data_IF_589102471913
#
_entry.id   IF_589102471913
#
_cell.length_a   1.000
_cell.length_b   1.000
_cell.length_c   1.000
_cell.angle_alpha   90.00
_cell.angle_beta   90.00
_cell.angle_gamma   90.00
#
_symmetry.space_group_name_H-M   'P 1'
#
loop_
_entity.id
_entity.type
_entity.pdbx_description
1 polymer ?
#
# COMPACT_ATOMS: atom_id res chain seq x y z
N UNK A 1 -15.80 12.65 12.57
CA UNK A 1 -15.35 11.69 11.24
C UNK A 1 -15.67 10.95 11.21
N UNK A 2 -16.89 10.21 9.94
CA UNK A 2 -17.46 9.10 9.77
C UNK A 2 -16.68 8.02 9.22
N UNK A 3 -16.38 6.82 10.16
CA UNK A 3 -16.22 5.69 9.05
C UNK A 3 -16.66 5.49 7.75
N UNK A 4 -16.10 5.35 6.61
CA UNK A 4 -16.85 4.84 5.63
C UNK A 4 -17.47 3.49 5.97
N UNK A 5 -18.73 3.15 6.45
CA UNK A 5 -19.28 1.69 6.30
C UNK A 5 -20.23 1.58 4.90
N UNK A 6 -20.07 0.40 4.11
CA UNK A 6 -20.81 0.19 3.30
C UNK A 6 -22.57 -0.14 3.19
N UNK A 7 -22.87 1.16 3.01
CA UNK A 7 -24.61 1.32 3.15
C UNK A 7 -25.53 0.36 2.75
N UNK A 8 -25.86 -0.48 3.48
CA UNK A 8 -27.07 -1.00 3.22
C UNK A 8 -28.43 -0.61 2.01
N UNK A 9 -28.38 -0.63 0.43
CA UNK A 9 -29.04 0.00 -0.15
C UNK A 9 -29.27 1.54 -0.66
N UNK A 10 -27.83 2.01 -1.02
CA UNK A 10 -28.50 3.03 -2.19
C UNK A 10 -27.74 2.72 -3.53
N UNK A 11 -28.47 3.35 -4.64
CA UNK A 11 -27.66 3.19 -5.96
C UNK A 11 -27.12 4.10 -5.85
N UNK A 12 -25.77 4.62 -6.37
CA UNK A 12 -25.17 5.57 -6.26
C UNK A 12 -24.97 6.20 -7.78
N UNK A 13 -25.75 7.13 -7.62
CA UNK A 13 -25.89 8.26 -9.18
C UNK A 13 -24.60 9.00 -9.40
N UNK A 14 -23.68 8.70 -9.79
CA UNK A 14 -22.44 8.57 -9.96
C UNK A 14 -21.35 8.57 -9.38
N UNK A 15 -20.18 7.77 -10.49
CA UNK A 15 -19.38 6.64 -10.12
C UNK A 15 -18.06 7.55 -8.97
N UNK A 16 -17.55 7.03 -8.13
CA UNK A 16 -16.79 7.21 -7.43
C UNK A 16 -15.53 7.19 -8.44
N UNK A 17 -14.51 8.62 -7.97
CA UNK A 17 -12.84 8.39 -8.57
C UNK A 17 -12.26 7.58 -7.87
N UNK A 18 -11.04 6.74 -8.12
CA UNK A 18 -10.52 5.90 -7.90
C UNK A 18 -8.62 6.42 -7.85
N UNK A 19 -8.32 6.85 -6.75
CA UNK A 19 -6.91 7.20 -7.07
C UNK A 19 -6.63 5.78 -6.20
N UNK A 20 -5.86 4.82 -7.41
CA UNK A 20 -4.96 3.50 -7.00
C UNK A 20 -3.80 4.01 -5.67
N UNK A 21 -4.27 4.20 -4.38
CA UNK A 21 -3.43 4.19 -3.51
C UNK A 21 -2.92 2.73 -2.64
N UNK A 22 -1.92 1.90 -2.61
CA UNK A 22 -1.52 1.25 -1.98
C UNK A 22 -0.67 1.69 -0.82
N UNK A 23 -1.03 1.80 0.36
CA UNK A 23 0.03 1.98 1.44
C UNK A 23 1.21 2.82 1.44
N UNK A 24 0.70 4.29 1.65
CA UNK A 24 1.83 5.36 2.28
C UNK A 24 3.21 5.68 2.06
N UNK A 25 3.37 6.57 1.10
CA UNK A 25 4.17 7.38 1.08
C UNK A 25 3.77 8.89 1.22
N UNK A 26 3.07 9.67 1.85
CA UNK A 26 3.68 11.19 2.26
C UNK A 26 3.13 11.80 1.07
N UNK A 27 1.61 12.45 0.98
CA UNK A 27 1.50 13.54 0.59
C UNK A 27 1.27 14.49 1.38
N UNK A 28 2.55 14.95 2.01
CA UNK A 28 2.42 15.97 2.67
C UNK A 28 3.89 17.08 3.11
N UNK A 29 4.42 17.26 1.28
CA UNK A 29 5.02 17.59 0.62
C UNK A 29 4.68 18.79 -0.17
N UNK A 30 5.08 19.91 0.06
CA UNK A 30 4.75 21.36 -0.70
C UNK A 30 4.26 21.46 -2.32
N UNK A 31 3.68 21.53 -2.29
CA UNK A 31 2.65 22.39 -3.40
C UNK A 31 4.12 23.23 -4.14
N UNK A 32 5.19 22.90 -4.18
CA UNK A 32 6.18 24.05 -4.71
C UNK A 32 6.94 23.33 -5.85
N UNK A 33 6.62 23.82 -7.21
CA UNK A 33 7.43 23.56 -8.25
C UNK A 33 8.54 22.37 -8.22
N UNK A 34 7.67 21.10 -7.83
CA UNK A 34 8.34 19.63 -8.16
C UNK A 34 7.19 18.98 -8.94
N UNK A 35 7.60 17.89 -9.87
CA UNK A 35 7.15 17.03 -10.46
C UNK A 35 6.42 15.81 -9.57
N UNK A 36 5.05 15.81 -9.24
CA UNK A 36 4.32 15.00 -8.79
C UNK A 36 4.76 13.77 -8.91
N UNK A 37 5.34 13.03 -8.11
CA UNK A 37 5.89 11.37 -8.83
C UNK A 37 4.51 10.57 -8.71
N UNK A 38 4.66 10.64 -10.01
CA UNK A 38 2.99 9.44 -10.37
C UNK A 38 3.37 7.94 -9.16
N UNK A 39 2.70 8.26 -7.99
CA UNK A 39 2.49 7.09 -6.76
C UNK A 39 1.47 6.00 -8.13
N UNK A 40 2.29 5.18 -8.98
CA UNK A 40 1.83 3.72 -9.52
C UNK A 40 1.38 2.89 -8.60
N UNK A 41 1.07 2.07 -9.08
CA UNK A 41 0.65 0.36 -8.20
C UNK A 41 0.77 -0.10 -9.42
N UNK A 42 1.10 -1.71 -8.79
CA UNK A 42 0.62 -2.42 -9.60
C UNK A 42 -0.92 -2.78 -9.58
N UNK A 43 -1.62 -3.61 -10.48
CA UNK A 43 -3.00 -4.28 -10.56
C UNK A 43 -2.65 -5.59 -10.88
N UNK A 44 -2.75 -6.99 -9.95
CA UNK A 44 -3.09 -8.05 -10.17
C UNK A 44 -4.16 -8.53 -10.13
N UNK A 45 -4.28 -9.96 -10.31
CA UNK A 45 -5.68 -10.33 -10.40
C UNK A 45 -5.86 -11.23 -8.70
N UNK A 46 -6.33 -10.73 -8.05
CA UNK A 46 -6.50 -11.96 -6.71
C UNK A 46 -6.66 -13.22 -6.70
N UNK A 47 -6.50 -13.59 -8.15
CA UNK A 47 -6.29 -15.59 -8.34
C UNK A 47 -5.36 -15.46 -9.64
N UNK A 48 -4.65 -16.13 -9.55
CA UNK A 48 -4.29 -16.59 -10.56
C UNK A 48 -3.55 -18.04 -10.72
N UNK A 49 -3.88 -18.48 -12.04
CA UNK A 49 -4.08 -20.13 -12.13
C UNK A 49 -4.60 -21.09 -10.57
N UNK A 50 -5.55 -20.59 -10.46
CA UNK A 50 -6.34 -21.45 -9.86
C UNK A 50 -5.86 -21.14 -8.17
N UNK A 51 -4.82 -20.37 -7.96
CA UNK A 51 -4.25 -20.15 -6.60
C UNK A 51 -4.60 -18.70 -6.07
N UNK A 52 -4.44 -18.09 -4.98
CA UNK A 52 -4.09 -16.68 -4.55
C UNK A 52 -2.48 -16.23 -5.28
N UNK A 53 -3.07 -14.85 -6.18
CA UNK A 53 -1.90 -14.16 -6.05
C UNK A 53 -0.82 -14.33 -5.25
N UNK A 54 -1.18 -13.80 -3.96
CA UNK A 54 0.13 -13.91 -3.24
C UNK A 54 0.50 -15.29 -2.51
N UNK A 55 -0.24 -16.25 -2.65
CA UNK A 55 0.15 -17.78 -2.26
C UNK A 55 1.04 -18.40 -3.18
N UNK A 56 0.88 -18.00 -4.46
CA UNK A 56 1.46 -18.27 -5.84
C UNK A 56 2.89 -17.87 -5.63
N UNK A 57 2.92 -16.36 -5.60
CA UNK A 57 4.35 -16.02 -5.79
C UNK A 57 5.26 -15.89 -4.33
N UNK A 58 4.62 -16.14 -3.68
CA UNK A 58 5.32 -17.11 -2.13
C UNK A 58 6.56 -18.42 -2.26
N UNK A 59 5.14 -19.06 -3.06
CA UNK A 59 5.65 -20.38 -3.42
C UNK A 59 6.50 -20.61 -4.83
N UNK A 60 6.67 -19.57 -5.74
CA UNK A 60 7.40 -19.76 -6.61
C UNK A 60 8.70 -18.58 -6.28
N UNK A 61 8.62 -17.81 -5.03
CA UNK A 61 10.01 -17.40 -4.73
C UNK A 61 11.14 -18.73 -3.77
N UNK A 62 9.96 -19.86 -3.63
CA UNK A 62 11.18 -20.66 -3.70
C UNK A 62 12.09 -21.15 -4.14
N UNK A 63 11.86 -20.80 -5.22
CA UNK A 63 12.27 -21.33 -6.31
C UNK A 63 13.03 -20.84 -7.26
N UNK A 64 12.78 -19.61 -7.57
CA UNK A 64 13.17 -18.64 -8.20
C UNK A 64 13.29 -17.30 -7.98
N UNK A 65 14.31 -16.48 -8.60
CA UNK A 65 14.83 -15.20 -8.44
C UNK A 65 13.31 -14.43 -7.93
N UNK A 66 13.51 -13.02 -7.12
CA UNK A 66 12.54 -12.15 -7.34
C UNK A 66 11.85 -11.42 -8.82
N UNK A 67 13.12 -11.42 -9.40
CA UNK A 67 12.81 -10.40 -10.74
C UNK A 67 12.16 -11.83 -11.95
N UNK A 68 11.88 -12.95 -11.51
CA UNK A 68 11.52 -13.56 -12.28
C UNK A 68 10.35 -13.81 -11.74
N UNK A 69 9.93 -14.12 -10.85
CA UNK A 69 8.64 -14.23 -10.66
C UNK A 69 7.98 -12.82 -10.53
N UNK A 70 8.70 -11.65 -10.44
CA UNK A 70 7.58 -10.37 -11.22
C UNK A 70 7.62 -10.46 -12.26
N UNK A 71 8.72 -10.48 -13.50
CA UNK A 71 8.06 -10.78 -14.47
C UNK A 71 7.25 -11.76 -14.98
N UNK A 72 7.35 -12.89 -14.37
CA UNK A 72 5.82 -13.59 -14.32
C UNK A 72 4.85 -13.50 -14.16
N UNK A 73 4.62 -13.14 -12.64
CA UNK A 73 2.88 -11.76 -12.03
C UNK A 73 2.81 -11.00 -13.66
N UNK A 74 3.48 -10.15 -14.13
CA UNK A 74 3.65 -9.43 -14.90
C UNK A 74 2.78 -10.30 -16.05
N UNK A 75 3.68 -10.78 -16.84
CA UNK A 75 2.92 -11.64 -18.24
C UNK A 75 1.33 -12.08 -18.14
N UNK A 76 1.15 -12.82 -16.40
CA UNK A 76 -0.13 -13.21 -16.53
C UNK A 76 -1.22 -12.05 -16.22
N UNK A 77 -0.49 -11.57 -15.06
CA UNK A 77 -1.61 -10.34 -15.19
C UNK A 77 -1.88 -9.57 -16.85
N UNK A 78 -1.26 -9.71 -17.36
CA UNK A 78 -1.46 -9.12 -18.68
C UNK A 78 -2.08 -9.50 -19.51
N UNK A 79 -1.97 -11.35 -19.43
CA UNK A 79 -2.83 -11.84 -19.99
C UNK A 79 -4.22 -11.89 -19.41
N UNK A 80 -4.31 -12.42 -18.31
CA UNK A 80 -6.02 -11.98 -17.63
C UNK A 80 -6.50 -10.72 -17.72
N UNK A 81 -5.76 -9.60 -17.58
CA UNK A 81 -6.18 -8.06 -17.36
C UNK A 81 -6.41 -7.03 -18.58
N UNK A 82 -5.61 -7.55 -19.88
CA UNK A 82 -5.00 -6.52 -20.76
C UNK A 82 -4.06 -5.94 -20.28
N UNK A 83 -3.83 -4.83 -21.04
CA UNK A 83 -3.31 -3.48 -21.14
C UNK A 83 -3.50 -2.16 -20.49
N UNK A 84 -3.28 -1.98 -18.53
CA UNK A 84 -3.86 -1.47 -17.83
C UNK A 84 -3.69 -0.05 -17.93
N UNK A 85 -2.77 0.13 -19.08
CA UNK A 85 -2.26 1.66 -19.20
C UNK A 85 -3.07 2.50 -20.28
N UNK A 86 -3.75 1.73 -21.00
CA UNK A 86 -5.00 1.91 -22.04
C UNK A 86 -6.11 2.72 -21.19
N UNK A 87 -6.03 2.38 -19.60
CA UNK A 87 -7.28 2.71 -18.81
C UNK A 87 -6.80 3.54 -18.05
N UNK A 88 -5.70 4.31 -18.30
CA UNK A 88 -5.04 5.20 -17.40
C UNK A 88 -3.97 5.36 -16.44
N UNK A 89 -3.85 3.76 -15.98
CA UNK A 89 -3.30 2.63 -15.35
C UNK A 89 -2.25 1.93 -15.67
N UNK A 90 -1.16 3.35 -15.59
CA UNK A 90 0.26 3.05 -15.76
C UNK A 90 1.02 2.08 -14.47
N UNK A 91 1.78 0.98 -15.30
CA UNK A 91 2.89 0.14 -13.78
C UNK A 91 4.05 0.90 -13.97
N UNK A 92 4.24 0.59 -12.44
CA UNK A 92 5.27 1.20 -12.30
C UNK A 92 6.68 0.15 -12.65
N UNK A 93 7.60 0.75 -12.97
CA UNK A 93 8.97 0.21 -13.46
C UNK A 93 9.00 -1.26 -13.03
N UNK A 94 9.67 -1.28 -11.60
CA UNK A 94 9.88 -1.56 -10.33
C UNK A 94 8.90 -3.41 -10.52
N UNK A 95 9.35 -4.49 -10.59
CA UNK A 95 8.14 -5.34 -10.43
C UNK A 95 7.13 -5.42 -9.43
N UNK A 96 6.26 -5.83 -8.93
CA UNK A 96 5.20 -5.97 -8.09
C UNK A 96 5.95 -6.68 -6.66
N UNK A 97 7.04 -7.37 -6.50
CA UNK A 97 7.48 -7.69 -5.37
C UNK A 97 8.70 -7.08 -5.16
N UNK A 98 9.69 -6.62 -5.82
CA UNK A 98 10.58 -5.81 -6.19
C UNK A 98 10.02 -4.54 -5.05
N UNK A 99 8.95 -3.82 -6.15
CA UNK A 99 8.39 -2.93 -5.50
C UNK A 99 8.14 -2.69 -3.92
N UNK A 100 7.40 -3.93 -3.41
CA UNK A 100 6.82 -4.10 -2.33
C UNK A 100 7.93 -4.55 -1.03
N UNK A 101 9.22 -4.97 -1.41
CA UNK A 101 10.72 -5.17 -0.92
C UNK A 101 11.12 -4.31 -0.70
N UNK A 102 11.48 -2.76 -1.65
CA UNK A 102 12.03 -1.78 -1.21
C UNK A 102 11.21 -0.86 -0.59
N UNK A 103 9.92 -0.69 -1.37
CA UNK A 103 9.22 0.70 -0.76
C UNK A 103 7.94 0.24 0.54
N UNK A 104 7.47 -1.16 0.30
CA UNK A 104 6.76 -1.18 1.45
C UNK A 104 5.27 -1.25 0.36
N UNK A 105 5.41 -0.54 -0.79
CA UNK A 105 3.91 -0.35 -1.16
C UNK A 105 3.32 -1.88 -1.95
N UNK A 106 2.26 -2.61 -1.69
CA UNK A 106 1.64 -3.50 -2.18
C UNK A 106 0.94 -3.52 -3.59
N UNK A 107 1.14 -4.72 -4.26
CA UNK A 107 0.06 -4.64 -5.44
C UNK A 107 -1.55 -4.67 -5.02
N UNK A 108 -2.41 -3.96 -5.64
CA UNK A 108 -3.81 -3.72 -5.76
C UNK A 108 -4.37 -5.09 -6.07
N UNK A 109 -4.43 -5.61 -5.81
CA UNK A 109 -5.36 -6.88 -5.81
C UNK A 109 -6.96 -6.71 -6.37
N UNK A 110 -6.86 -6.83 -8.10
CA UNK A 110 -8.35 -6.66 -7.99
C UNK A 110 -9.86 -8.02 -8.20
N UNK A 111 -10.06 -7.10 -7.65
CA UNK A 111 -11.63 -8.30 -7.56
C UNK A 111 -12.85 -7.91 -8.02
N UNK A 112 -12.58 -7.19 -9.34
CA UNK A 112 -13.98 -6.93 -10.45
C UNK A 112 -13.66 -5.30 -10.68
N UNK A 113 -12.73 -4.26 -9.96
CA UNK A 113 -12.96 -3.06 -10.03
C UNK A 113 -12.54 -2.76 -11.27
N UNK A 114 -11.68 -3.59 -12.38
CA UNK A 114 -11.18 -3.07 -13.77
C UNK A 114 -12.05 -3.55 -14.59
N UNK A 115 -13.27 -4.14 -13.90
CA UNK A 115 -14.30 -4.99 -15.09
C UNK A 115 -15.54 -3.78 -14.95
N UNK A 116 -15.01 -3.16 -14.10
CA UNK A 116 -16.29 -1.73 -13.97
C UNK A 116 -15.59 -0.22 -14.54
N UNK A 117 -14.51 -0.30 -14.39
CA UNK A 117 -13.58 0.56 -15.15
C UNK A 117 -13.60 0.54 -16.78
N UNK A 118 -13.37 -0.95 -17.03
CA UNK A 118 -14.02 -0.99 -18.80
C UNK A 118 -15.46 -1.25 -19.28
N UNK A 119 -16.47 -1.03 -17.66
CA UNK A 119 -17.68 -0.67 -18.60
C UNK A 119 -18.15 0.72 -18.69
N UNK A 120 -17.12 1.00 -18.18
CA UNK A 120 -17.73 2.66 -17.71
C UNK A 120 -17.96 3.67 -16.43
N UNK A 121 -18.31 2.23 -15.89
CA UNK A 121 -19.09 2.16 -14.37
C UNK A 121 -17.88 2.94 -13.21
N UNK A 122 -16.67 3.50 -13.55
CA UNK A 122 -15.55 3.98 -12.83
C UNK A 122 -14.87 4.80 -13.75
N UNK A 123 -14.67 5.79 -14.03
CA UNK A 123 -13.86 6.59 -14.79
C UNK A 123 -12.90 7.30 -13.61
N UNK A 124 -11.72 6.74 -14.35
CA UNK A 124 -10.14 7.31 -13.70
C UNK A 124 -9.86 8.42 -14.42
N UNK A 125 -9.44 9.31 -13.46
CA UNK A 125 -9.11 10.54 -13.64
C UNK A 125 -7.42 11.24 -13.16
N UNK A 126 -6.97 11.93 -13.76
CA UNK A 126 -5.72 12.54 -13.00
C UNK A 126 -6.13 12.77 -11.90
N UNK A 127 -4.77 13.75 -11.27
CA UNK A 127 -4.74 14.46 -9.88
C UNK A 127 -5.63 15.60 -9.78
N UNK A 128 -6.29 15.56 -8.50
CA UNK A 128 -7.34 16.68 -8.03
C UNK A 128 -6.34 18.05 -8.06
N UNK A 129 -6.75 18.86 -8.42
CA UNK A 129 -5.79 19.99 -8.57
C UNK A 129 -6.22 20.63 -6.88
N UNK A 130 -7.82 21.03 -7.19
CA UNK A 130 -8.51 21.99 -5.73
C UNK A 130 -10.02 21.48 -5.89
N UNK A 131 -10.61 21.49 -4.72
CA UNK A 131 -12.00 21.56 -4.27
C UNK A 131 -12.84 22.77 -4.89
N UNK A 132 -13.81 22.32 -5.44
CA UNK A 132 -15.06 23.58 -5.71
C UNK A 132 -16.32 23.42 -4.88
N UNK A 133 -17.06 24.36 -4.81
CA UNK A 133 -18.46 24.16 -4.22
C UNK A 133 -19.22 23.21 -4.31
N UNK A 134 -18.86 22.45 -5.37
CA UNK A 134 -19.81 21.38 -6.03
C UNK A 134 -18.96 20.17 -6.52
N UNK A 135 -17.82 19.66 -6.47
CA UNK A 135 -16.96 18.61 -6.67
C UNK A 135 -15.85 19.58 -6.79
N UNK A 136 -14.71 19.17 -8.00
CA UNK A 136 -13.17 19.34 -8.12
C UNK A 136 -13.11 19.87 -9.46
N UNK A 137 -11.86 20.31 -9.49
CA UNK A 137 -10.58 20.47 -11.02
C UNK A 137 -9.65 19.74 -10.78
N UNK A 138 -9.37 18.81 -12.20
CA UNK A 138 -8.18 18.08 -11.87
C UNK A 138 -7.25 18.74 -12.78
N UNK A 139 -5.93 18.19 -12.43
CA UNK A 139 -4.78 18.81 -13.18
C UNK A 139 -4.78 18.83 -14.48
N UNK A 140 -5.77 18.48 -14.95
CA UNK A 140 -5.93 19.09 -16.55
C UNK A 140 -6.80 19.76 -16.57
N UNK A 141 -7.31 20.35 -16.54
CA UNK A 141 -8.20 22.07 -16.29
C UNK A 141 -9.72 21.22 -16.33
N UNK A 142 -9.83 19.77 -16.10
CA UNK A 142 -11.50 19.20 -15.81
C UNK A 142 -11.90 19.51 -14.80
N UNK A 143 -12.98 20.13 -14.75
CA UNK A 143 -14.17 19.96 -13.89
C UNK A 143 -14.99 19.16 -13.83
N UNK A 144 -15.25 18.38 -12.76
CA UNK A 144 -16.62 17.39 -12.08
C UNK A 144 -17.15 17.88 -11.29
N UNK A 145 -18.51 17.61 -10.99
CA UNK A 145 -19.67 17.64 -9.60
C UNK A 145 -19.51 16.34 -8.91
N UNK A 146 -19.66 16.24 -7.99
CA UNK A 146 -19.50 14.89 -6.97
C UNK A 146 -20.38 15.11 -5.89
N UNK A 147 -21.33 14.45 -5.78
CA UNK A 147 -21.97 14.24 -4.35
C UNK A 147 -21.51 14.03 -2.98
N UNK A 148 -20.11 12.80 -3.11
CA UNK A 148 -19.56 13.15 -2.28
C UNK A 148 -17.88 12.77 -2.49
N UNK A 149 -17.11 13.12 -1.71
CA UNK A 149 -15.60 12.80 -1.72
C UNK A 149 -15.14 11.87 -0.60
N UNK A 150 -14.69 10.69 -1.16
CA UNK A 150 -14.00 9.58 -0.12
C UNK A 150 -12.60 9.77 -0.13
N UNK A 151 -11.94 10.08 0.95
CA UNK A 151 -10.23 10.23 1.02
C UNK A 151 -9.59 8.75 1.27
N UNK A 152 -9.29 7.91 0.47
CA UNK A 152 -8.57 6.94 0.57
C UNK A 152 -7.28 6.88 0.79
N UNK A 153 -6.52 7.77 1.42
CA UNK A 153 -5.11 8.28 0.96
C UNK A 153 -4.42 7.42 2.03
N UNK A 154 -4.52 6.41 2.72
CA UNK A 154 -4.38 5.64 3.92
C UNK A 154 -4.05 6.36 5.37
N UNK A 155 -3.42 5.79 6.17
CA UNK A 155 -3.29 6.36 7.50
C UNK A 155 -1.12 6.32 7.64
N UNK A 156 -1.46 7.35 8.77
CA UNK A 156 0.18 7.78 9.86
C UNK A 156 0.07 7.42 10.98
N UNK A 157 0.99 6.78 11.03
CA UNK A 157 1.62 6.04 12.49
C UNK A 157 1.53 7.42 13.86
N UNK A 158 0.65 7.01 14.46
CA UNK A 158 0.91 7.93 15.81
C UNK A 158 1.91 8.03 17.15
N UNK A 159 2.77 6.94 16.86
CA UNK A 159 3.62 6.01 17.71
C UNK A 159 4.63 7.46 18.49
N UNK A 160 5.22 8.53 17.37
CA UNK A 160 5.96 9.28 18.10
C UNK A 160 4.68 10.26 18.75
N UNK A 161 3.44 10.57 19.04
CA UNK A 161 2.61 11.35 19.75
C UNK A 161 1.98 11.05 20.92
N UNK A 162 2.37 9.30 21.51
CA UNK A 162 2.24 8.83 22.63
C UNK A 162 3.32 8.37 23.21
N UNK A 163 4.39 7.63 22.38
CA UNK A 163 5.63 7.11 22.60
C UNK A 163 6.68 7.86 22.28
N UNK A 164 7.29 8.87 23.31
CA UNK A 164 8.43 9.91 23.09
C UNK A 164 9.55 9.37 23.23
N UNK A 165 9.94 8.21 22.18
CA UNK A 165 10.93 7.38 22.59
C UNK A 165 11.56 7.86 20.78
N UNK A 166 12.32 8.76 20.81
CA UNK A 166 13.21 9.73 20.01
C UNK A 166 14.11 9.19 18.91
N UNK A 167 14.83 7.36 19.47
CA UNK A 167 15.95 6.98 19.18
C UNK A 167 15.50 6.28 18.85
N UNK A 168 14.28 5.13 19.10
CA UNK A 168 13.81 4.08 18.31
C UNK A 168 12.71 4.60 17.46
N UNK A 169 12.10 5.19 17.30
CA UNK A 169 11.06 5.50 16.30
C UNK A 169 11.32 7.00 15.28
N UNK A 170 11.28 6.86 14.20
CA UNK A 170 11.53 8.42 13.86
C UNK A 170 10.21 9.08 13.97
N UNK A 171 10.26 10.27 14.06
CA UNK A 171 9.41 11.16 14.27
C UNK A 171 8.83 11.88 13.12
N UNK A 172 9.05 11.62 11.91
CA UNK A 172 8.72 12.03 10.47
C UNK A 172 7.59 10.86 9.73
N UNK A 173 7.45 9.48 10.20
CA UNK A 173 7.21 8.82 10.02
C UNK A 173 6.40 7.85 10.62
N UNK A 174 7.04 7.37 12.07
CA UNK A 174 6.41 6.78 13.37
C UNK A 174 6.27 5.63 12.77
N UNK A 175 7.95 5.14 11.82
CA UNK A 175 8.31 3.89 12.38
C UNK A 175 9.85 3.69 12.78
N UNK A 176 10.09 2.14 13.00
CA UNK A 176 11.56 2.35 13.53
C UNK A 176 12.57 2.65 12.72
N UNK A 177 13.70 3.51 13.53
CA UNK A 177 14.81 4.03 12.42
C UNK A 177 15.39 2.99 11.89
N UNK A 178 15.77 1.85 12.63
CA UNK A 178 16.73 0.92 11.74
C UNK A 178 16.23 -0.04 11.29
N UNK A 179 16.08 -0.31 9.42
CA UNK A 179 15.71 -0.87 8.65
C UNK A 179 15.55 -2.25 8.75
N UNK A 180 14.53 -3.10 8.29
CA UNK A 180 14.40 -4.88 8.76
C UNK A 180 15.64 -5.19 7.71
N UNK A 181 16.23 -6.04 8.86
CA UNK A 181 15.64 -7.31 9.81
C UNK A 181 15.96 -6.53 11.22
N UNK A 182 16.41 -5.24 11.23
CA UNK A 182 16.97 -4.89 13.00
C UNK A 182 16.05 -3.51 13.45
N UNK A 183 15.14 -3.45 13.30
CA UNK A 183 14.54 -2.47 13.68
C UNK A 183 13.29 -2.86 14.36
N UNK A 184 13.17 -4.31 15.34
CA UNK A 184 12.37 -4.63 16.00
C UNK A 184 13.03 -4.83 17.18
N UNK A 185 13.92 -4.06 17.90
CA UNK A 185 14.68 -3.58 19.28
C UNK A 185 15.07 -2.40 19.75
N UNK A 186 14.32 -2.13 20.63
CA UNK A 186 14.79 -0.59 21.22
C UNK A 186 15.81 -1.05 23.14
N UNK A 187 16.02 0.16 23.03
CA UNK A 187 16.38 0.36 24.77
C UNK A 187 15.04 0.02 25.58
N UNK A 188 15.78 -0.56 26.80
CA UNK A 188 14.92 -0.35 28.37
C UNK A 188 13.38 -1.55 27.96
N UNK A 189 14.05 -2.79 27.38
CA UNK A 189 13.47 -4.11 27.29
C UNK A 189 11.79 -3.21 26.19
N UNK A 190 12.15 -2.31 25.51
CA UNK A 190 11.33 -2.04 24.42
C UNK A 190 11.17 -2.32 22.95
N UNK A 191 10.25 -3.17 22.39
CA UNK A 191 10.36 -4.24 20.63
C UNK A 191 9.14 -3.08 20.22
N UNK A 192 9.13 -3.45 18.91
CA UNK A 192 8.60 -3.07 17.92
C UNK A 192 8.12 -4.50 17.04
N UNK A 193 6.60 -4.38 16.50
CA UNK A 193 6.25 -5.34 16.06
C UNK A 193 5.46 -5.07 14.72
N UNK A 194 5.54 -5.34 13.95
CA UNK A 194 5.19 -5.02 12.64
C UNK A 194 5.49 -3.87 11.99
N UNK A 195 6.19 -3.57 12.31
CA UNK A 195 6.60 -1.83 11.50
C UNK A 195 7.44 -2.21 10.35
N UNK A 196 7.94 -3.66 9.98
CA UNK A 196 8.58 -3.46 8.78
C UNK A 196 8.48 -3.48 7.32
N UNK A 197 6.84 -2.88 7.31
CA UNK A 197 6.34 -2.36 5.79
C UNK A 197 6.17 -4.00 5.08
N UNK A 198 6.44 -5.36 5.97
CA UNK A 198 6.55 -6.55 4.55
C UNK A 198 4.89 -7.09 5.42
N UNK A 199 4.20 -6.55 5.61
CA UNK A 199 2.98 -7.01 5.57
C UNK A 199 2.88 -8.73 7.28
N UNK A 200 2.28 -9.32 7.19
CA UNK A 200 1.61 -10.23 8.45
C UNK A 200 3.32 -11.21 8.23
N UNK A 201 4.01 -11.81 6.91
CA UNK A 201 5.29 -12.22 7.21
C UNK A 201 6.21 -11.63 7.77
N UNK A 202 6.39 -9.94 7.60
CA UNK A 202 7.14 -9.01 8.47
C UNK A 202 6.80 -8.97 10.11
N UNK A 203 5.41 -9.03 10.11
CA UNK A 203 5.19 -9.33 11.79
C UNK A 203 5.25 -10.66 12.82
N UNK A 204 5.39 -11.22 11.86
CA UNK A 204 5.68 -12.88 12.08
C UNK A 204 7.19 -13.02 12.67
N UNK A 205 8.30 -12.40 12.18
CA UNK A 205 9.45 -11.94 12.20
C UNK A 205 9.85 -11.50 12.90
N UNK A 206 9.27 -10.46 12.95
CA UNK A 206 9.76 -9.63 14.34
C UNK A 206 9.19 -10.34 15.76
N UNK A 207 7.75 -10.56 15.81
CA UNK A 207 7.52 -11.82 16.61
C UNK A 207 8.45 -13.19 17.08
N UNK A 208 8.92 -14.07 16.42
CA UNK A 208 9.65 -14.83 16.35
C UNK A 208 10.88 -14.38 17.30
N UNK A 209 11.98 -13.18 16.47
CA UNK A 209 12.95 -12.97 16.99
C UNK A 209 12.82 -11.89 18.61
N UNK A 210 11.69 -11.02 18.68
CA UNK A 210 11.34 -10.79 19.97
C UNK A 210 10.58 -11.81 21.14
N UNK A 211 10.24 -13.11 20.47
CA UNK A 211 10.57 -14.33 21.77
C UNK A 211 11.61 -14.49 21.89
N UNK A 212 12.76 -14.54 21.07
CA UNK A 212 14.17 -15.04 21.02
C UNK A 212 14.62 -14.23 22.49
N UNK A 213 14.84 -12.97 22.13
CA UNK A 213 15.34 -12.05 23.00
C UNK A 213 14.81 -11.93 24.12
N UNK A 214 13.31 -12.36 24.52
CA UNK A 214 13.05 -12.50 25.39
C UNK A 214 12.75 -13.67 26.57
N UNK A 215 13.03 -14.97 25.65
CA UNK A 215 13.65 -16.18 26.30
C UNK A 215 15.33 -16.10 26.82
N UNK A 216 16.02 -15.55 25.84
CA UNK A 216 17.44 -15.10 26.73
C UNK A 216 17.59 -14.70 27.66
N UNK A 217 16.89 -13.23 27.87
CA UNK A 217 16.95 -12.20 28.83
C UNK A 217 16.41 -13.14 30.30
N UNK A 218 15.06 -13.68 30.01
CA UNK A 218 14.44 -14.53 31.27
C UNK A 218 15.72 -15.59 31.70
N UNK A 219 16.12 -16.27 30.74
CA UNK A 219 17.20 -17.32 31.59
C UNK A 219 18.54 -16.70 31.83
N UNK A 220 18.57 -15.78 31.00
CA UNK A 220 19.89 -14.89 32.08
C UNK A 220 19.74 -14.12 33.57
N UNK A 221 18.58 -13.79 33.52
CA UNK A 221 18.35 -13.43 35.05
C UNK A 221 17.79 -14.13 36.26
N UNK A 222 18.06 -15.83 36.07
CA UNK A 222 17.46 -16.62 36.77
C UNK A 222 18.89 -18.09 36.58
N UNK A 223 19.87 -17.08 36.19
CA UNK A 223 21.43 -17.21 36.74
C UNK A 223 21.68 -16.59 37.75
#
# INVERSE_FOLDING_TARGET
MDFWREPESKSVHNPSCLHPQSNSSSCSRSMKSGKAEKDSVHILPREMLGRSTFGLSMWLMKWLSMKTVDRFLLLVARLMLGDTAKLGLERPQLGPLELKSLTGKTPVLNVGTLAKIKSGDIKVRPAVERFTRRGVEFVDGRSEEFDAVILATGYKSNVPGWLKEREFFSEKDGFPRRPFPNGWKGGNGLYAVGFTKRGLLGASLDAWRIAQDIELRYKATKQ
#
